data_IF_558903859506
#
_entry.id   IF_558903859506
#
_cell.length_a   1.000
_cell.length_b   1.000
_cell.length_c   1.000
_cell.angle_alpha   90.00
_cell.angle_beta   90.00
_cell.angle_gamma   90.00
#
_symmetry.space_group_name_H-M   'P 1'
#
loop_
_entity.id
_entity.type
_entity.pdbx_description
1 polymer ?
#
# COMPACT_ATOMS: atom_id res chain seq x y z
N UNK A 1 13.10 5.25 -13.58
CA UNK A 1 13.13 5.02 -12.68
C UNK A 1 13.93 3.91 -12.06
N UNK A 2 15.77 3.98 -11.94
CA UNK A 2 15.85 2.86 -11.14
C UNK A 2 15.66 2.39 -10.07
N UNK A 3 16.08 1.00 -9.81
CA UNK A 3 15.51 0.43 -8.30
C UNK A 3 16.34 1.31 -7.39
N UNK A 4 17.74 1.72 -7.55
CA UNK A 4 18.90 2.26 -6.95
C UNK A 4 18.79 3.65 -6.75
N UNK A 5 18.06 3.87 -8.49
CA UNK A 5 17.67 6.00 -7.83
C UNK A 5 16.49 6.04 -7.00
N UNK A 6 15.55 4.81 -6.78
CA UNK A 6 14.50 4.74 -6.08
C UNK A 6 14.97 4.80 -4.64
N UNK A 7 15.77 3.74 -4.20
CA UNK A 7 16.62 3.52 -2.97
C UNK A 7 17.05 4.89 -2.40
N UNK A 8 17.61 5.29 -3.49
CA UNK A 8 18.52 6.55 -3.20
C UNK A 8 17.76 7.89 -2.47
N UNK A 9 16.52 8.06 -3.54
CA UNK A 9 15.53 8.80 -3.09
C UNK A 9 14.46 8.60 -1.32
N UNK A 10 14.86 7.63 -1.22
CA UNK A 10 14.08 7.20 -0.03
C UNK A 10 15.07 7.56 0.91
N UNK A 11 16.47 7.17 0.73
CA UNK A 11 17.71 6.85 1.84
C UNK A 11 17.66 9.00 2.09
N UNK A 12 17.62 9.81 1.02
CA UNK A 12 17.96 10.98 1.20
C UNK A 12 16.54 11.55 1.86
N UNK A 13 15.43 11.11 1.48
CA UNK A 13 14.46 11.54 2.45
C UNK A 13 14.21 11.44 4.37
N UNK A 14 15.21 10.21 4.51
CA UNK A 14 15.45 9.77 5.94
C UNK A 14 17.04 10.66 5.72
N UNK A 15 17.51 11.84 5.69
CA UNK A 15 18.42 12.20 5.23
C UNK A 15 19.96 10.92 5.58
N UNK A 16 19.80 10.00 5.38
CA UNK A 16 20.66 8.87 5.03
C UNK A 16 21.37 8.74 3.65
N UNK A 17 22.72 8.22 4.05
CA UNK A 17 23.65 7.55 3.03
C UNK A 17 23.49 5.88 2.84
N UNK A 18 23.83 5.52 1.62
CA UNK A 18 23.24 4.24 1.19
C UNK A 18 24.34 3.31 2.14
N UNK A 19 25.25 3.50 2.80
CA UNK A 19 26.09 3.17 3.81
C UNK A 19 25.59 2.98 5.01
N UNK A 20 25.04 3.86 5.41
CA UNK A 20 24.10 4.24 6.99
C UNK A 20 23.22 3.06 6.28
N UNK A 21 22.21 3.19 5.30
CA UNK A 21 20.94 2.14 4.95
C UNK A 21 21.40 0.98 4.87
N UNK A 22 22.14 0.84 4.79
CA UNK A 22 22.65 -1.06 4.50
C UNK A 22 23.15 -1.38 6.06
N UNK A 23 23.93 -0.50 6.76
CA UNK A 23 24.05 -1.50 8.11
C UNK A 23 22.78 -1.16 9.47
N UNK A 24 21.46 0.01 9.22
CA UNK A 24 20.45 -0.15 9.76
C UNK A 24 19.90 -1.01 9.56
N UNK A 25 19.50 -2.01 7.77
CA UNK A 25 18.72 -2.95 7.58
C UNK A 25 19.63 -4.39 7.80
N UNK A 26 20.99 -4.40 7.68
CA UNK A 26 21.37 -5.24 7.64
C UNK A 26 21.89 -6.19 6.33
N UNK A 27 22.07 -5.14 5.13
CA UNK A 27 22.53 -5.19 3.68
C UNK A 27 24.10 -5.11 4.39
N UNK A 28 25.28 -5.91 3.69
CA UNK A 28 26.61 -5.67 3.61
C UNK A 28 26.92 -4.99 2.70
N UNK A 29 27.91 -3.90 3.11
CA UNK A 29 28.36 -2.83 2.78
C UNK A 29 28.81 -2.59 1.18
N UNK A 30 28.32 -1.45 0.62
CA UNK A 30 28.07 -1.44 -0.66
C UNK A 30 27.40 -2.22 -1.14
N UNK A 31 26.60 -3.26 -1.29
CA UNK A 31 25.96 -4.30 -1.76
C UNK A 31 24.45 -3.55 -2.71
N UNK A 32 24.38 -2.32 -1.76
CA UNK A 32 22.82 -1.58 -2.81
C UNK A 32 23.36 -1.45 -4.25
N UNK A 33 24.84 -0.80 -4.35
CA UNK A 33 25.64 0.04 -5.47
C UNK A 33 25.30 -1.05 -6.63
N UNK A 34 25.41 -2.31 -6.64
CA UNK A 34 25.87 -3.58 -7.48
C UNK A 34 24.36 -3.78 -7.93
N UNK A 35 22.91 -3.14 -7.82
CA UNK A 35 21.70 -3.82 -7.96
C UNK A 35 21.61 -3.60 -8.95
N UNK A 36 22.16 -2.79 -9.90
CA UNK A 36 22.42 -1.95 -11.32
C UNK A 36 22.93 -3.21 -12.30
N UNK A 37 23.88 -3.79 -11.79
CA UNK A 37 24.46 -4.92 -12.10
C UNK A 37 24.44 -6.41 -11.96
N UNK A 38 23.91 -6.35 -10.72
CA UNK A 38 23.70 -7.66 -10.02
C UNK A 38 21.95 -8.25 -9.59
N UNK A 39 21.27 -8.68 -9.71
CA UNK A 39 20.03 -8.89 -9.22
C UNK A 39 20.29 -9.10 -7.36
N UNK A 40 19.47 -8.32 -7.10
CA UNK A 40 19.19 -8.78 -5.48
C UNK A 40 18.59 -9.71 -5.46
N UNK A 41 19.04 -10.02 -3.82
CA UNK A 41 17.81 -10.99 -3.23
C UNK A 41 16.79 -10.49 -2.55
N UNK A 42 15.80 -10.96 -2.70
CA UNK A 42 13.91 -10.65 -2.64
C UNK A 42 14.54 -10.14 -1.29
N UNK A 43 14.83 -11.34 0.23
CA UNK A 43 14.95 -11.17 1.74
C UNK A 43 15.64 -9.23 1.46
N UNK A 44 16.28 -8.73 0.64
CA UNK A 44 17.33 -7.98 1.01
C UNK A 44 15.99 -6.50 0.57
N UNK A 45 15.67 -6.55 -0.72
CA UNK A 45 14.23 -6.17 -0.88
C UNK A 45 13.24 -5.69 -0.29
N UNK A 46 12.87 -6.89 0.95
CA UNK A 46 11.77 -6.82 1.72
C UNK A 46 12.36 -5.92 2.37
N UNK A 47 13.79 -6.08 3.52
CA UNK A 47 14.65 -5.27 4.57
C UNK A 47 14.36 -3.85 4.46
N UNK A 48 14.12 -3.54 2.81
CA UNK A 48 14.24 -1.76 2.80
C UNK A 48 12.97 -1.60 2.64
N UNK A 49 11.95 -2.39 1.83
CA UNK A 49 10.51 -1.90 1.75
C UNK A 49 10.36 -1.98 3.50
N UNK A 50 10.26 -2.12 4.30
CA UNK A 50 10.24 -2.71 5.24
C UNK A 50 10.54 -1.47 6.45
N UNK A 51 11.61 -1.09 6.31
CA UNK A 51 12.15 0.18 6.90
C UNK A 51 11.54 1.41 6.16
N UNK A 52 11.62 1.40 5.23
CA UNK A 52 10.66 2.48 4.63
C UNK A 52 9.36 2.71 4.48
N UNK A 53 8.88 1.09 5.20
CA UNK A 53 7.41 1.04 4.92
C UNK A 53 6.49 1.52 3.65
N UNK A 54 7.22 0.94 2.90
CA UNK A 54 6.40 1.04 1.23
C UNK A 54 6.56 -0.40 0.74
N UNK A 55 5.64 -0.75 -0.13
CA UNK A 55 5.22 -1.72 -1.14
C UNK A 55 6.71 -2.43 -1.88
N UNK A 56 6.93 -3.45 -2.44
CA UNK A 56 7.98 -4.06 -2.65
C UNK A 56 7.50 -3.71 -4.22
N UNK A 57 6.34 -3.77 -4.92
CA UNK A 57 5.83 -2.96 -6.00
C UNK A 57 6.47 -1.46 -6.15
N UNK A 58 6.07 -0.46 -5.21
CA UNK A 58 6.52 0.89 -5.14
C UNK A 58 7.79 0.80 -5.52
N UNK A 59 8.95 -0.32 -4.47
CA UNK A 59 10.58 -0.13 -4.84
C UNK A 59 10.73 -0.26 -6.25
N UNK A 60 10.02 -1.62 -6.85
CA UNK A 60 10.73 -2.44 -8.09
C UNK A 60 9.84 -1.32 -9.38
N UNK A 61 9.34 -0.42 -9.08
CA UNK A 61 8.99 0.44 -9.61
C UNK A 61 7.45 0.07 -10.54
N UNK A 62 6.45 -1.01 -9.91
CA UNK A 62 5.31 -1.38 -10.63
C UNK A 62 4.30 -0.63 -10.48
N UNK A 63 4.12 0.31 -9.18
CA UNK A 63 3.19 1.09 -8.89
C UNK A 63 3.88 2.51 -8.51
N UNK A 64 3.40 3.64 -8.33
CA UNK A 64 4.03 4.69 -7.88
C UNK A 64 2.81 5.37 -6.73
N UNK A 65 2.02 4.44 -6.15
CA UNK A 65 1.71 4.42 -4.68
C UNK A 65 2.84 3.86 -3.92
N UNK A 66 3.25 4.97 -3.07
CA UNK A 66 4.14 4.73 -1.97
C UNK A 66 3.77 3.81 -0.89
N UNK A 67 2.17 4.03 -0.61
CA UNK A 67 1.65 3.57 0.29
C UNK A 67 1.32 1.71 -0.01
N UNK A 68 1.94 0.92 0.74
CA UNK A 68 0.92 -0.31 1.39
C UNK A 68 -0.28 0.23 1.65
N UNK A 69 -1.00 -0.33 1.09
CA UNK A 69 -2.49 -0.73 1.22
C UNK A 69 -2.74 -1.64 2.34
N UNK A 70 -2.06 -0.99 3.52
CA UNK A 70 -2.81 -1.41 5.10
C UNK A 70 -3.57 -0.88 4.66
N UNK A 71 -4.89 -1.72 4.44
CA UNK A 71 -5.73 -1.96 5.72
C UNK A 71 -5.64 -1.71 6.71
N UNK A 72 -5.82 -0.66 7.24
CA UNK A 72 -5.11 -0.23 8.37
C UNK A 72 -5.42 -1.27 9.21
N UNK A 73 -4.52 -2.02 10.50
CA UNK A 73 -5.04 -2.89 11.72
C UNK A 73 -6.31 -1.94 11.71
N UNK A 74 -7.84 -2.25 11.83
CA UNK A 74 -9.14 -1.67 11.98
C UNK A 74 -9.00 -1.67 13.09
N UNK A 75 -8.44 -0.21 13.55
CA UNK A 75 -8.52 0.05 15.37
C UNK A 75 -9.95 -0.13 15.62
N UNK A 76 -10.39 -0.46 16.44
CA UNK A 76 -11.59 -1.34 17.22
C UNK A 76 -12.68 -0.67 16.94
N UNK A 77 -12.69 0.30 16.15
CA UNK A 77 -13.92 1.53 16.13
C UNK A 77 -14.46 1.94 14.63
N UNK A 78 -13.45 1.45 14.05
CA UNK A 78 -14.02 1.65 12.36
C UNK A 78 -14.07 0.18 12.08
N UNK A 79 -15.48 -0.30 11.33
CA UNK A 79 -15.60 -1.57 11.10
C UNK A 79 -16.54 -1.08 9.60
N UNK A 80 -15.84 -1.78 8.63
CA UNK A 80 -16.22 -1.93 7.53
C UNK A 80 -17.16 -3.10 7.25
N UNK A 81 -18.67 -2.41 6.52
CA UNK A 81 -18.94 -3.48 6.20
C UNK A 81 -19.40 -3.75 4.30
N UNK A 82 -19.31 -5.00 4.28
CA UNK A 82 -18.98 -5.50 2.90
C UNK A 82 -20.28 -6.45 2.63
N UNK A 83 -21.07 -6.02 1.63
CA UNK A 83 -22.70 -6.89 1.62
C UNK A 83 -22.14 -7.41 0.28
N UNK A 84 -22.35 -8.60 -0.02
CA UNK A 84 -22.78 -9.37 -0.97
C UNK A 84 -24.32 -9.45 -1.53
N UNK A 85 -24.26 -9.19 -2.90
CA UNK A 85 -25.44 -9.71 -3.33
C UNK A 85 -25.41 -10.01 -5.06
N UNK A 86 -26.41 -11.39 -5.52
CA UNK A 86 -26.02 -11.86 -6.38
C UNK A 86 -27.23 -10.79 -7.39
N UNK A 87 -26.69 -10.79 -8.74
CA UNK A 87 -27.27 -10.05 -9.04
C UNK A 87 -27.46 -10.55 -10.58
N UNK A 88 -27.40 -11.76 -10.33
CA UNK A 88 -28.19 -12.39 -11.52
C UNK A 88 -29.72 -11.90 -12.59
N UNK A 89 -29.69 -11.90 -13.37
CA UNK A 89 -30.72 -11.22 -14.04
C UNK A 89 -31.31 -9.87 -14.42
N UNK A 90 -30.15 -8.79 -13.77
CA UNK A 90 -30.05 -7.78 -13.47
C UNK A 90 -29.03 -6.71 -14.50
N UNK A 91 -29.62 -5.59 -15.08
CA UNK A 91 -29.03 -4.89 -16.34
C UNK A 91 -27.88 -3.70 -15.57
N UNK A 92 -26.67 -3.91 -16.22
CA UNK A 92 -26.21 -3.09 -15.51
C UNK A 92 -26.49 -1.57 -14.47
N UNK A 93 -27.34 -1.02 -15.43
CA UNK A 93 -28.24 0.39 -15.07
C UNK A 93 -28.76 -0.01 -13.63
N UNK A 94 -29.42 -1.34 -13.64
CA UNK A 94 -30.47 -1.83 -12.20
C UNK A 94 -29.11 -2.19 -11.52
N UNK A 95 -28.22 -2.58 -11.98
CA UNK A 95 -27.27 -2.60 -10.74
C UNK A 95 -26.43 -1.15 -9.73
N UNK A 96 -26.23 -0.56 -11.00
CA UNK A 96 -25.54 1.17 -10.56
C UNK A 96 -26.61 1.61 -9.63
N UNK A 97 -28.44 1.32 -9.97
CA UNK A 97 -29.12 1.78 -9.15
C UNK A 97 -29.33 1.49 -7.67
N UNK A 98 -29.10 -0.03 -7.81
CA UNK A 98 -29.37 -0.47 -6.74
C UNK A 98 -27.98 -0.39 -5.57
N UNK A 99 -27.06 -0.03 -5.86
CA UNK A 99 -25.40 0.50 -5.56
C UNK A 99 -26.05 1.45 -5.05
N UNK A 100 -26.49 2.53 -5.68
CA UNK A 100 -26.97 3.88 -5.54
C UNK A 100 -27.90 3.75 -4.12
N UNK A 101 -28.80 3.15 -4.05
CA UNK A 101 -30.01 2.67 -3.27
C UNK A 101 -29.58 2.01 -1.73
N UNK A 102 -28.57 0.94 -1.88
CA UNK A 102 -27.88 0.47 -1.03
C UNK A 102 -26.50 1.40 -0.26
N UNK A 103 -26.48 2.45 -0.61
CA UNK A 103 -25.21 3.53 -0.66
C UNK A 103 -25.76 4.39 0.52
N UNK A 104 -27.39 4.89 -0.37
CA UNK A 104 -27.78 5.81 0.20
C UNK A 104 -28.76 5.36 1.88
N UNK A 105 -29.13 4.19 1.71
CA UNK A 105 -29.90 3.68 3.02
C UNK A 105 -28.51 3.56 3.80
N UNK A 106 -27.27 2.60 3.75
CA UNK A 106 -26.69 2.48 5.02
C UNK A 106 -25.84 4.12 5.75
N UNK A 107 -25.34 5.15 4.31
CA UNK A 107 -25.77 6.49 4.98
C UNK A 107 -26.55 7.22 5.61
N UNK A 108 -27.90 6.62 5.40
CA UNK A 108 -29.21 7.30 6.38
C UNK A 108 -29.05 6.64 7.47
N UNK A 109 -29.18 5.57 7.77
CA UNK A 109 -29.12 4.93 8.91
C UNK A 109 -27.87 5.12 9.85
N UNK A 110 -26.41 5.64 9.53
CA UNK A 110 -25.53 5.64 10.11
C UNK A 110 -25.78 7.28 10.57
N UNK A 111 -26.31 8.02 9.75
CA UNK A 111 -26.82 9.44 10.61
C UNK A 111 -27.70 9.21 11.51
N UNK A 112 -28.63 8.25 11.56
CA UNK A 112 -29.70 8.35 12.38
C UNK A 112 -29.17 7.80 13.96
N UNK A 113 -28.09 6.74 13.50
CA UNK A 113 -27.64 5.88 14.88
C UNK A 113 -26.30 7.19 15.39
N UNK A 114 -25.91 8.08 14.83
CA UNK A 114 -24.89 9.16 15.10
C UNK A 114 -25.61 10.19 15.70
N UNK A 115 -26.49 10.53 15.58
CA UNK A 115 -27.63 12.01 15.58
C UNK A 115 -28.79 11.50 17.07
N UNK A 116 -28.92 10.33 17.66
CA UNK A 116 -29.80 9.46 17.93
C UNK A 116 -29.14 9.67 19.87
#
# INVERSE_FOLDING_TARGET
MTLISRIKQLAQSKQLTLAQLERNVGISNGQIRRWDTSSPKVENLLKIADYFSVSLDYLMGRTQQTEINHQAPMTSTQKELHIHITTEELTEEEITQLEEEANRFLRFRKFEMTNS
#
